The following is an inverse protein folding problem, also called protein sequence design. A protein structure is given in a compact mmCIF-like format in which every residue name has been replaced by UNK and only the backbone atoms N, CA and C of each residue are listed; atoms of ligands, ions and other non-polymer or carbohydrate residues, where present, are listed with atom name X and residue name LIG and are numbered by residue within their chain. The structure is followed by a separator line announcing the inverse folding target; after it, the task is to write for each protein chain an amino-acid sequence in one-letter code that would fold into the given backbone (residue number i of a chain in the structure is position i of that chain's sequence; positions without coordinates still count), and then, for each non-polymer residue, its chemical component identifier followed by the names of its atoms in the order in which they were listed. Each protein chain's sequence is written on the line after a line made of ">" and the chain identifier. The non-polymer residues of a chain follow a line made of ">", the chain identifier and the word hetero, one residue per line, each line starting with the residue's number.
data_IF_251093221180
#
_entry.id   IF_251093221180
#
_cell.length_a   1.000
_cell.length_b   1.000
_cell.length_c   1.000
_cell.angle_alpha   90.00
_cell.angle_beta   90.00
_cell.angle_gamma   90.00
#
_symmetry.space_group_name_H-M   'P 1'
#
loop_
_entity.id
_entity.type
_entity.pdbx_description
1 polymer ?
#
# COMPACT_ATOMS: atom_id res chain seq x y z
N UNK A 1 27.75 22.24 -3.36
CA UNK A 1 28.67 21.59 -3.84
C UNK A 1 28.17 19.79 -3.23
N UNK A 2 27.39 19.49 -4.00
CA UNK A 2 26.97 17.80 -3.20
C UNK A 2 28.16 17.11 -3.41
N UNK A 3 28.35 16.65 -2.02
CA UNK A 3 29.53 15.40 -2.34
C UNK A 3 29.03 14.14 -3.00
N UNK A 4 29.96 14.33 -3.80
CA UNK A 4 29.94 12.31 -4.97
C UNK A 4 30.44 11.91 -3.85
N UNK A 5 30.88 12.47 -2.55
CA UNK A 5 31.69 11.38 -1.63
C UNK A 5 30.57 10.61 -0.96
N UNK A 6 29.45 11.12 -0.54
CA UNK A 6 28.29 10.84 0.58
C UNK A 6 27.66 9.28 0.53
N UNK A 7 27.52 8.96 -0.91
CA UNK A 7 27.08 7.72 -1.14
C UNK A 7 28.12 6.73 -1.20
N UNK A 8 29.45 6.74 -1.57
CA UNK A 8 30.42 5.76 -1.42
C UNK A 8 30.88 5.68 -0.15
N UNK A 9 30.74 6.39 0.82
CA UNK A 9 30.85 6.39 2.31
C UNK A 9 30.13 6.04 2.95
N UNK A 10 28.55 5.83 2.43
CA UNK A 10 27.97 4.88 3.37
C UNK A 10 27.97 3.68 2.90
N UNK A 11 28.47 3.45 1.51
CA UNK A 11 28.39 1.82 1.67
C UNK A 11 29.90 1.61 2.20
N UNK A 12 30.85 2.17 2.15
CA UNK A 12 32.11 2.05 3.04
C UNK A 12 32.03 1.49 4.67
N UNK A 13 31.16 1.98 4.86
CA UNK A 13 30.77 1.84 6.47
C UNK A 13 29.53 1.02 6.66
N UNK A 14 28.96 0.48 5.75
CA UNK A 14 27.67 -0.60 5.36
C UNK A 14 29.14 -2.04 5.65
N UNK A 15 29.82 -1.94 4.26
CA UNK A 15 30.95 -2.49 4.31
C UNK A 15 31.94 -3.09 5.66
N UNK A 16 31.98 -2.22 6.24
CA UNK A 16 32.74 -2.20 7.69
C UNK A 16 31.75 -2.96 9.00
N UNK A 17 30.53 -2.33 9.13
CA UNK A 17 29.09 -3.13 9.64
C UNK A 17 29.23 -4.66 9.09
N UNK A 18 29.11 -4.72 7.80
CA UNK A 18 28.99 -6.07 7.65
C UNK A 18 30.09 -7.05 7.92
N UNK A 19 31.12 -6.52 7.98
CA UNK A 19 32.47 -7.48 8.55
C UNK A 19 32.68 -6.98 10.25
N UNK A 20 31.92 -6.45 11.30
CA UNK A 20 32.72 -5.72 12.12
C UNK A 20 31.38 -5.88 13.31
N UNK A 21 30.21 -5.77 12.94
CA UNK A 21 29.25 -5.94 13.75
C UNK A 21 28.28 -7.32 13.91
N UNK A 22 28.44 -7.86 15.02
CA UNK A 22 27.52 -8.98 15.24
C UNK A 22 26.41 -9.39 14.63
N UNK A 23 25.54 -8.47 14.65
CA UNK A 23 23.95 -8.44 14.13
C UNK A 23 24.11 -8.17 12.55
N UNK A 24 25.36 -7.52 12.44
CA UNK A 24 24.72 -7.24 10.51
C UNK A 24 25.73 -8.38 9.70
N UNK A 25 26.36 -9.02 10.39
CA UNK A 25 27.12 -9.99 9.93
C UNK A 25 26.42 -11.66 9.54
N UNK A 26 25.06 -11.27 10.21
CA UNK A 26 23.74 -12.35 10.61
C UNK A 26 23.27 -11.91 9.42
N UNK A 27 22.72 -11.46 8.89
CA UNK A 27 21.84 -10.89 8.10
C UNK A 27 21.97 -11.78 6.58
N UNK A 28 20.56 -11.86 6.46
CA UNK A 28 20.02 -12.49 5.18
C UNK A 28 18.75 -11.34 4.15
N UNK A 29 18.96 -11.99 2.79
CA UNK A 29 18.05 -11.44 2.10
C UNK A 29 16.09 -11.53 3.02
N UNK A 30 16.15 -12.79 3.48
CA UNK A 30 15.41 -13.24 4.03
C UNK A 30 14.87 -12.47 5.55
N UNK A 31 16.13 -12.33 6.49
CA UNK A 31 15.90 -11.43 7.77
C UNK A 31 15.33 -10.04 7.37
N UNK A 32 16.34 -9.32 6.26
CA UNK A 32 16.24 -8.13 6.25
C UNK A 32 14.78 -7.83 5.16
N UNK A 33 14.46 -8.88 5.17
CA UNK A 33 12.84 -8.50 4.13
C UNK A 33 11.57 -7.98 5.29
N UNK A 34 11.50 -8.56 6.53
CA UNK A 34 10.08 -7.77 7.30
C UNK A 34 10.74 -6.24 7.67
N UNK A 35 11.86 -5.72 8.40
CA UNK A 35 12.42 -4.71 8.27
C UNK A 35 12.03 -3.87 7.22
N UNK A 36 12.64 -4.22 5.74
CA UNK A 36 12.20 -3.42 5.00
C UNK A 36 10.92 -3.40 4.54
N UNK A 37 10.28 -4.13 5.00
CA UNK A 37 8.55 -3.74 4.91
C UNK A 37 7.48 -2.76 5.92
N UNK A 38 8.83 -2.90 7.43
CA UNK A 38 8.30 -1.99 8.69
C UNK A 38 8.64 -0.46 8.09
N UNK A 39 10.23 -0.53 7.55
CA UNK A 39 10.44 0.77 7.24
C UNK A 39 9.48 1.63 5.71
N UNK A 40 8.98 0.57 5.21
CA UNK A 40 7.71 0.90 3.65
C UNK A 40 6.35 1.39 4.46
N UNK A 41 6.00 0.63 5.76
CA UNK A 41 5.08 1.63 6.19
C UNK A 41 5.42 2.74 7.20
N UNK A 42 6.53 2.83 7.68
CA UNK A 42 6.85 4.15 8.80
C UNK A 42 6.87 5.35 7.75
N UNK A 43 7.56 5.06 6.25
CA UNK A 43 7.54 6.01 5.42
C UNK A 43 5.64 6.62 5.21
N UNK A 44 4.83 5.15 4.86
CA UNK A 44 3.64 5.39 4.56
C UNK A 44 3.16 6.55 5.38
N UNK A 45 3.68 6.02 6.89
CA UNK A 45 3.11 6.89 7.85
C UNK A 45 3.45 8.45 8.34
N UNK A 46 4.88 8.66 7.90
CA UNK A 46 5.31 9.80 7.90
C UNK A 46 4.85 10.54 6.64
N UNK A 47 4.31 10.52 5.31
CA UNK A 47 3.97 10.66 4.33
C UNK A 47 2.68 11.29 4.95
N UNK A 48 1.53 10.09 5.63
CA UNK A 48 0.50 10.95 5.95
C UNK A 48 0.26 11.65 6.74
N UNK A 49 0.90 11.80 7.72
CA UNK A 49 0.89 13.03 8.23
C UNK A 49 2.12 14.25 8.02
N UNK A 50 2.82 14.37 6.85
CA UNK A 50 3.44 15.50 6.20
C UNK A 50 4.65 15.71 6.63
N UNK A 51 5.55 15.00 7.72
CA UNK A 51 6.21 14.81 8.66
C UNK A 51 7.51 14.55 7.24
N UNK A 52 8.37 15.84 7.21
CA UNK A 52 9.77 15.74 6.04
C UNK A 52 10.63 15.38 6.83
N UNK A 53 10.44 15.41 8.20
CA UNK A 53 11.86 14.67 8.89
C UNK A 53 11.85 13.14 9.24
N UNK A 54 10.58 12.80 9.60
CA UNK A 54 10.46 11.01 9.24
C UNK A 54 10.35 10.86 7.85
N UNK A 55 9.59 11.38 6.47
CA UNK A 55 10.06 11.23 5.74
C UNK A 55 11.44 10.70 4.93
N UNK A 56 12.36 12.26 5.71
CA UNK A 56 13.98 11.97 5.24
C UNK A 56 14.58 10.60 6.11
N UNK A 57 14.06 10.29 7.46
CA UNK A 57 14.46 8.95 7.96
C UNK A 57 14.67 7.77 7.50
N UNK A 58 13.24 7.45 7.35
CA UNK A 58 13.17 6.87 6.87
C UNK A 58 12.95 6.34 5.15
N UNK A 59 13.25 7.37 4.52
CA UNK A 59 13.96 7.45 3.14
C UNK A 59 15.69 6.93 3.42
N UNK A 60 16.35 7.04 4.73
CA UNK A 60 17.81 6.88 4.61
C UNK A 60 17.65 5.19 5.20
N UNK A 61 16.50 4.83 5.57
CA UNK A 61 16.63 3.18 5.95
C UNK A 61 16.23 2.49 4.56
N UNK A 62 15.08 2.74 3.95
CA UNK A 62 14.89 2.27 2.83
C UNK A 62 16.11 2.67 1.91
N UNK A 63 17.02 3.68 1.37
CA UNK A 63 18.17 3.37 0.91
C UNK A 63 19.40 2.52 1.59
N UNK A 64 19.48 2.31 2.89
CA UNK A 64 20.71 1.48 3.68
C UNK A 64 19.68 -0.28 3.58
N UNK A 65 18.73 -0.28 3.41
CA UNK A 65 18.20 -1.53 3.03
C UNK A 65 18.48 -1.67 1.70
N UNK A 66 18.55 -1.00 0.35
CA UNK A 66 18.85 -1.38 -1.09
C UNK A 66 20.46 -1.95 -0.86
N UNK A 67 21.09 -1.16 -0.07
CA UNK A 67 22.81 -1.27 -0.05
C UNK A 67 22.93 -2.56 0.44
N UNK A 68 22.01 -2.69 1.58
CA UNK A 68 21.97 -3.98 2.14
C UNK A 68 22.52 -5.22 1.09
N UNK A 69 20.87 -5.33 0.88
CA UNK A 69 21.00 -6.21 -0.43
C UNK A 69 21.73 -6.93 -1.46
N UNK A 70 21.80 -5.37 -1.79
CA UNK A 70 23.10 -5.22 -2.88
C UNK A 70 24.15 -6.56 -2.16
N UNK A 71 25.10 -5.86 -1.29
CA UNK A 71 25.75 -5.94 -0.60
C UNK A 71 25.74 -7.66 -0.31
N UNK A 72 25.16 -7.99 0.08
CA UNK A 72 24.73 -9.85 0.60
C UNK A 72 24.83 -10.09 -0.98
N UNK A 73 24.32 -9.12 -1.76
CA UNK A 73 24.26 -10.37 -3.35
C UNK A 73 25.80 -10.34 -3.82
N UNK A 74 26.43 -9.09 -3.85
CA UNK A 74 28.23 -9.15 -3.60
C UNK A 74 28.21 -10.37 -3.46
N UNK A 75 28.31 -10.75 -2.15
CA UNK A 75 29.29 -11.69 -1.49
C UNK A 75 28.53 -13.48 -2.01
N UNK A 76 27.24 -13.69 -2.53
CA UNK A 76 26.95 -14.33 -3.45
C UNK A 76 27.02 -14.78 -4.46
N UNK A 77 27.89 -13.21 -5.12
CA UNK A 77 28.19 -13.62 -6.66
C UNK A 77 27.29 -13.61 -7.48
N UNK A 78 25.81 -12.65 -6.86
CA UNK A 78 24.74 -12.81 -7.70
C UNK A 78 24.67 -11.34 -8.58
N UNK A 79 24.65 -10.42 -8.45
CA UNK A 79 24.96 -8.68 -8.46
C UNK A 79 25.40 -7.58 -7.91
N UNK A 80 25.60 -6.33 -7.98
CA UNK A 80 25.94 -5.42 -7.68
C UNK A 80 25.26 -4.21 -7.19
N UNK A 81 25.37 -3.39 -6.60
CA UNK A 81 24.96 -2.51 -6.28
C UNK A 81 25.02 -1.38 -7.95
N UNK A 82 25.82 -1.38 -8.64
CA UNK A 82 25.85 -0.72 -10.01
C UNK A 82 25.34 -1.92 -10.66
N UNK A 83 25.20 -2.69 -10.99
CA UNK A 83 24.17 -3.29 -11.80
C UNK A 83 22.50 -3.21 -11.60
N UNK A 84 22.28 -2.76 -10.10
CA UNK A 84 21.20 -2.63 -9.62
C UNK A 84 20.83 -1.07 -10.26
N UNK A 85 21.92 -0.08 -10.28
CA UNK A 85 21.65 1.55 -10.79
C UNK A 85 21.62 1.52 -12.37
N UNK A 86 22.33 0.49 -12.85
CA UNK A 86 22.54 -0.09 -14.45
C UNK A 86 21.32 -0.20 -14.90
N UNK A 87 20.66 -1.26 -14.49
CA UNK A 87 19.52 -1.60 -14.77
C UNK A 87 18.04 -0.50 -14.47
N UNK A 88 18.45 0.08 -13.45
CA UNK A 88 17.27 0.28 -13.27
C UNK A 88 16.98 1.78 -14.40
N UNK A 89 18.32 2.34 -14.64
CA UNK A 89 18.85 3.60 -15.64
C UNK A 89 18.26 3.32 -17.13
N UNK A 90 18.65 1.92 -17.29
CA UNK A 90 17.92 1.13 -18.90
C UNK A 90 16.71 1.06 -19.17
N UNK A 91 16.29 0.82 -18.06
CA UNK A 91 14.69 0.41 -17.91
C UNK A 91 13.91 2.18 -17.66
N UNK A 92 14.73 2.69 -17.15
CA UNK A 92 13.56 4.46 -17.42
C UNK A 92 14.20 5.24 -18.86
N UNK A 93 15.39 4.93 -19.03
CA UNK A 93 15.28 5.46 -20.48
C UNK A 93 14.15 4.38 -21.92
N UNK A 94 14.43 3.70 -21.63
CA UNK A 94 13.42 2.51 -22.75
C UNK A 94 12.22 3.08 -22.24
N UNK A 95 11.88 2.98 -21.14
CA UNK A 95 10.36 3.12 -21.37
C UNK A 95 9.56 4.80 -21.16
N UNK A 96 10.46 5.51 -21.59
CA UNK A 96 10.53 7.46 -21.61
C UNK A 96 10.76 7.14 -22.77
N UNK A 97 10.36 6.74 -24.07
CA UNK A 97 10.56 7.39 -25.64
C UNK A 97 10.82 9.10 -26.18
N UNK A 98 9.24 9.48 -25.35
CA UNK A 98 9.04 10.52 -25.27
C UNK A 98 10.16 11.72 -24.67
N UNK A 99 10.99 11.11 -23.90
CA UNK A 99 11.64 11.75 -23.41
C UNK A 99 12.94 11.67 -23.32
N UNK A 100 13.64 10.35 -24.43
CA UNK A 100 14.81 9.95 -24.28
C UNK A 100 14.80 9.54 -25.93
N UNK A 101 14.10 9.45 -26.85
CA UNK A 101 13.73 9.10 -27.73
C UNK A 101 12.95 10.55 -28.81
N UNK A 102 12.31 9.79 -30.30
CA UNK A 102 11.51 10.38 -31.08
C UNK A 102 9.82 10.47 -31.00
N UNK A 103 9.23 9.71 -30.08
CA UNK A 103 7.94 9.33 -29.57
C UNK A 103 7.35 11.00 -29.17
N UNK A 104 6.52 11.46 -29.71
CA UNK A 104 5.15 12.53 -29.10
C UNK A 104 3.97 11.71 -28.38
N UNK A 105 3.91 12.30 -27.14
CA UNK A 105 2.86 11.72 -26.19
C UNK A 105 2.13 13.15 -26.02
N UNK A 106 0.35 13.00 -26.13
CA UNK A 106 -0.73 14.12 -26.04
C UNK A 106 -0.87 14.42 -24.71
N UNK A 107 -0.35 13.30 -23.48
CA UNK A 107 -1.22 13.58 -22.36
C UNK A 107 -0.61 12.36 -21.26
N UNK A 108 -0.86 12.39 -19.72
CA UNK A 108 -0.47 11.49 -18.65
C UNK A 108 -1.26 10.47 -19.56
N UNK A 109 -2.04 9.84 -19.77
CA UNK A 109 -2.91 8.90 -20.06
C UNK A 109 -2.21 7.87 -21.43
N UNK A 110 -1.83 8.36 -22.06
CA UNK A 110 -1.13 8.01 -23.33
C UNK A 110 0.50 7.51 -22.44
N UNK A 111 1.12 8.31 -21.61
CA UNK A 111 2.27 7.99 -21.33
C UNK A 111 1.79 6.35 -20.34
N UNK A 112 0.84 6.07 -19.96
CA UNK A 112 0.42 5.14 -19.16
C UNK A 112 0.34 3.74 -19.89
N UNK A 113 -0.38 4.25 -21.05
CA UNK A 113 -0.80 2.99 -22.01
C UNK A 113 0.75 2.72 -22.89
N UNK A 114 1.40 3.70 -23.44
CA UNK A 114 2.55 3.01 -23.94
C UNK A 114 3.75 2.51 -22.35
N UNK A 115 3.40 2.55 -21.71
CA UNK A 115 4.63 1.70 -20.70
C UNK A 115 4.50 0.30 -20.34
N UNK A 116 2.66 0.39 -20.50
CA UNK A 116 2.23 -0.74 -20.49
C UNK A 116 2.65 -1.53 -21.35
N UNK A 117 2.44 -1.25 -22.77
CA UNK A 117 2.87 -1.68 -24.33
C UNK A 117 3.77 -2.38 -24.22
N UNK A 118 4.86 -1.16 -23.70
CA UNK A 118 6.33 -1.49 -23.76
C UNK A 118 6.58 -3.03 -22.70
N UNK A 119 6.12 -2.92 -21.42
CA UNK A 119 6.52 -4.08 -20.22
C UNK A 119 4.94 -5.63 -21.17
N UNK A 120 4.60 -5.21 -21.81
CA UNK A 120 4.25 -6.53 -22.91
C UNK A 120 5.13 -6.87 -23.81
N UNK A 121 5.67 -6.39 -24.49
CA UNK A 121 6.60 -6.38 -25.18
C UNK A 121 7.94 -7.11 -24.82
N UNK A 122 7.78 -6.60 -23.19
CA UNK A 122 9.45 -6.71 -22.71
C UNK A 122 8.99 -8.44 -22.27
N UNK A 123 8.56 -9.76 -22.71
CA UNK A 123 8.06 -11.34 -22.65
C UNK A 123 6.59 -10.77 -21.47
N UNK A 124 5.76 -9.94 -20.84
CA UNK A 124 5.03 -10.45 -19.62
C UNK A 124 3.84 -10.79 -20.67
N UNK A 125 3.65 -12.65 -20.26
CA UNK A 125 2.39 -13.29 -20.88
C UNK A 125 1.12 -12.23 -20.20
N UNK A 126 0.74 -11.66 -19.45
CA UNK A 126 -0.39 -10.76 -19.07
C UNK A 126 -0.09 -9.52 -17.96
N UNK A 127 -1.19 -8.40 -18.86
CA UNK A 127 -0.98 -7.10 -17.59
C UNK A 127 -0.94 -7.51 -16.53
N UNK A 128 -1.51 -8.41 -15.68
CA UNK A 128 -1.96 -8.20 -14.59
C UNK A 128 -0.58 -8.92 -13.90
N UNK A 129 0.57 -9.69 -14.74
CA UNK A 129 1.42 -10.38 -14.16
C UNK A 129 2.80 -9.64 -13.71
N UNK A 130 2.72 -8.46 -13.34
CA UNK A 130 3.29 -7.36 -12.66
C UNK A 130 2.57 -6.86 -11.12
N UNK A 131 1.38 -7.70 -11.23
CA UNK A 131 0.88 -7.14 -9.63
C UNK A 131 1.26 -8.18 -8.51
N UNK A 132 2.26 -7.84 -7.33
CA UNK A 132 2.82 -8.12 -6.43
C UNK A 132 1.74 -9.37 -5.72
N UNK A 133 1.66 -10.55 -5.93
CA UNK A 133 1.22 -10.96 -4.92
C UNK A 133 0.98 -11.00 -3.17
N UNK A 134 1.76 -10.36 -2.92
CA UNK A 134 2.27 -10.15 -1.91
C UNK A 134 1.47 -8.61 -0.86
N UNK A 135 1.33 -7.83 -1.94
CA UNK A 135 0.09 -6.55 -1.72
C UNK A 135 -0.34 -6.68 -0.64
N UNK A 136 -0.81 -6.13 0.32
CA UNK A 136 -1.93 -6.15 1.00
C UNK A 136 -3.63 -5.93 0.06
N UNK A 137 -4.43 -6.96 0.68
CA UNK A 137 -5.82 -6.86 -0.42
C UNK A 137 -6.24 -5.48 -0.93
N UNK A 138 -6.48 -4.49 -0.39
CA UNK A 138 -7.04 -3.55 -0.91
C UNK A 138 -5.98 -2.57 -2.10
N UNK A 139 -4.69 -3.01 -1.50
CA UNK A 139 -3.35 -2.42 -2.65
C UNK A 139 -3.52 -2.91 -3.63
N UNK A 140 -3.58 -4.79 -3.77
CA UNK A 140 -3.37 -5.26 -4.43
C UNK A 140 -4.74 -5.02 -5.89
N UNK A 141 -6.22 -5.07 -4.90
CA UNK A 141 -7.20 -4.79 -6.00
C UNK A 141 -7.40 -3.54 -6.67
N UNK A 142 -7.05 -1.97 -6.11
CA UNK A 142 -6.43 -0.98 -6.62
C UNK A 142 -5.75 -1.21 -7.79
N UNK A 143 -4.45 -2.33 -7.55
CA UNK A 143 -3.37 -1.97 -8.91
C UNK A 143 -3.76 -3.12 -9.86
N UNK A 144 -4.98 -4.30 -9.52
CA UNK A 144 -5.25 -5.29 -10.67
C UNK A 144 -6.59 -4.17 -11.51
N UNK A 145 -7.66 -3.05 -10.62
CA UNK A 145 -8.48 -2.20 -11.69
C UNK A 145 -7.43 -1.51 -12.44
N UNK A 146 -6.99 -0.88 -12.27
CA UNK A 146 -5.49 0.49 -12.78
C UNK A 146 -4.87 -0.20 -13.97
N UNK A 147 -4.48 -1.67 -13.83
CA UNK A 147 -4.17 -2.47 -14.77
C UNK A 147 -5.40 -2.85 -16.05
N UNK A 148 -6.55 -3.25 -15.23
CA UNK A 148 -7.58 -3.14 -15.89
C UNK A 148 -7.98 -2.36 -17.32
N UNK A 149 -8.33 -1.33 -16.82
CA UNK A 149 -8.38 0.15 -17.70
C UNK A 149 -7.27 0.49 -18.29
N UNK A 150 -6.42 0.34 -17.75
CA UNK A 150 -4.97 0.21 -19.52
C UNK A 150 -5.27 0.00 -20.82
N UNK A 151 -5.89 -1.25 -20.86
CA UNK A 151 -6.40 -1.99 -21.67
C UNK A 151 -8.30 -1.91 -22.46
N UNK A 152 -8.83 -1.36 -21.69
CA UNK A 152 -9.70 -0.62 -22.09
C UNK A 152 -11.22 -1.87 -21.21
N UNK A 153 -10.26 -2.25 -20.16
CA UNK A 153 -11.99 -2.83 -19.59
C UNK A 153 -12.52 -2.05 -18.13
N UNK A 154 -12.76 -1.19 -18.70
CA UNK A 154 -13.19 -0.16 -17.63
C UNK A 154 -14.77 0.10 -17.79
N UNK A 155 -15.66 0.54 -16.61
CA UNK A 155 -16.85 0.84 -16.82
C UNK A 155 -17.00 2.69 -17.21
N UNK A 156 -17.98 3.08 -18.07
CA UNK A 156 -17.92 3.96 -18.51
C UNK A 156 -18.13 5.60 -17.71
N UNK A 157 -18.87 5.21 -16.64
CA UNK A 157 -18.87 6.34 -15.28
C UNK A 157 -19.01 5.53 -14.34
N UNK A 158 -18.61 6.65 -13.20
CA UNK A 158 -18.68 5.99 -11.79
C UNK A 158 -20.32 5.50 -11.19
N UNK A 159 -21.12 5.85 -11.83
CA UNK A 159 -22.70 5.61 -11.78
C UNK A 159 -23.03 4.07 -12.17
N UNK A 160 -22.51 3.75 -12.74
CA UNK A 160 -22.38 2.28 -13.46
C UNK A 160 -21.30 0.92 -12.31
N UNK A 161 -20.35 1.88 -11.42
CA UNK A 161 -19.74 1.20 -10.77
C UNK A 161 -20.39 1.20 -9.23
N UNK A 162 -21.15 2.24 -9.15
CA UNK A 162 -21.79 2.11 -8.01
C UNK A 162 -23.14 0.99 -7.99
N UNK A 163 -23.99 1.12 -9.14
CA UNK A 163 -24.69 0.18 -9.35
C UNK A 163 -24.02 -1.15 -9.02
N UNK A 164 -22.99 -1.72 -9.34
CA UNK A 164 -22.60 -2.63 -9.04
C UNK A 164 -21.90 -3.38 -7.86
N UNK A 165 -21.83 -1.79 -6.78
CA UNK A 165 -21.77 -1.82 -5.80
C UNK A 165 -22.84 -2.47 -4.59
N UNK A 166 -23.96 -2.11 -5.00
CA UNK A 166 -25.37 -2.23 -4.80
C UNK A 166 -25.60 -3.54 -4.99
N UNK A 167 -25.52 -3.96 -6.48
CA UNK A 167 -25.26 -5.90 -7.12
C UNK A 167 -24.73 -6.37 -5.72
N UNK A 168 -23.79 -6.18 -5.95
CA UNK A 168 -22.77 -7.53 -4.73
C UNK A 168 -22.96 -7.18 -3.33
N UNK A 169 -23.61 -5.51 -2.85
CA UNK A 169 -24.19 -5.88 -1.22
C UNK A 169 -25.57 -6.50 -1.06
N UNK A 170 -26.47 -6.84 -2.62
CA UNK A 170 -27.56 -7.47 -2.16
C UNK A 170 -27.30 -9.31 -2.46
N UNK A 171 -26.27 -9.43 -3.24
CA UNK A 171 -25.84 -10.73 -3.06
C UNK A 171 -25.16 -11.62 -2.33
N UNK A 172 -24.64 -10.44 -1.62
CA UNK A 172 -23.53 -10.81 0.07
C UNK A 172 -24.95 -11.19 1.52
N UNK A 173 -26.10 -9.74 1.00
CA UNK A 173 -27.33 -9.83 1.84
C UNK A 173 -28.15 -11.28 1.35
N UNK A 174 -28.20 -11.62 0.33
CA UNK A 174 -28.75 -12.88 -0.14
C UNK A 174 -28.49 -14.08 0.83
N UNK A 175 -27.03 -14.62 0.74
CA UNK A 175 -26.43 -15.72 0.85
C UNK A 175 -26.65 -15.87 2.98
N UNK A 176 -26.54 -14.45 3.06
CA UNK A 176 -26.76 -14.37 4.56
C UNK A 176 -28.23 -14.72 4.72
N UNK A 177 -29.13 -14.57 4.19
CA UNK A 177 -30.00 -15.04 4.46
C UNK A 177 -30.35 -16.29 4.22
N UNK A 178 -30.06 -17.20 2.83
CA UNK A 178 -30.01 -18.35 3.31
C UNK A 178 -29.16 -18.97 3.96
N UNK A 179 -27.62 -18.62 5.05
CA UNK A 179 -27.31 -19.45 5.67
C UNK A 179 -28.25 -19.41 6.90
N UNK A 180 -28.80 -18.21 7.20
CA UNK A 180 -29.80 -18.07 8.55
C UNK A 180 -31.20 -19.56 8.38
N UNK A 181 -31.57 -19.87 6.81
CA UNK A 181 -32.39 -20.61 6.61
C UNK A 181 -31.80 -22.31 6.53
N UNK A 182 -30.19 -22.53 6.89
CA UNK A 182 -29.32 -23.77 6.60
C UNK A 182 -29.31 -24.01 5.33
N UNK A 183 -29.31 -23.09 4.22
CA UNK A 183 -28.79 -23.72 2.74
C UNK A 183 -27.86 -23.01 2.27
N UNK A 184 -27.24 -22.10 3.15
CA UNK A 184 -25.80 -20.81 2.64
C UNK A 184 -24.27 -21.63 2.61
N UNK A 185 -23.62 -21.03 2.70
CA UNK A 185 -22.25 -22.22 3.25
C UNK A 185 -21.29 -20.43 3.65
N UNK A 186 -20.49 -20.81 4.13
CA UNK A 186 -19.67 -19.62 4.42
C UNK A 186 -18.60 -19.04 3.35
N UNK A 187 -18.37 -20.39 2.58
CA UNK A 187 -17.50 -19.77 1.57
C UNK A 187 -17.85 -19.02 0.62
N UNK A 188 -19.21 -19.00 0.26
CA UNK A 188 -20.44 -18.13 -0.60
C UNK A 188 -20.21 -16.40 0.29
N UNK A 189 -20.66 -16.79 1.55
CA UNK A 189 -20.52 -15.40 1.77
C UNK A 189 -19.50 -14.38 1.96
N UNK A 190 -17.92 -15.62 1.80
CA UNK A 190 -16.56 -14.86 1.62
C UNK A 190 -16.46 -14.54 0.15
N UNK A 191 -16.73 -15.02 -0.65
CA UNK A 191 -17.07 -14.94 -1.90
C UNK A 191 -17.58 -13.58 -1.72
N UNK A 192 -18.81 -13.60 -1.93
CA UNK A 192 -19.81 -11.91 -2.33
C UNK A 192 -19.11 -10.52 -1.35
N UNK A 193 -18.49 -11.17 0.09
CA UNK A 193 -17.90 -10.18 0.72
C UNK A 193 -16.43 -9.80 -0.12
N UNK A 194 -16.30 -10.28 -0.64
CA UNK A 194 -14.87 -10.35 -1.52
C UNK A 194 -15.04 -9.08 -3.06
N UNK A 195 -16.35 -9.52 -2.91
CA UNK A 195 -16.80 -8.81 -4.65
C UNK A 195 -17.54 -8.17 -4.22
N UNK A 196 -18.46 -7.40 -3.10
CA UNK A 196 -18.35 -6.30 -2.62
C UNK A 196 -17.17 -5.25 -1.97
N UNK A 197 -16.27 -5.98 -1.52
CA UNK A 197 -14.92 -4.94 -0.74
C UNK A 197 -14.19 -4.09 -2.74
N UNK A 198 -14.22 -5.13 -3.39
CA UNK A 198 -13.71 -5.50 -4.65
C UNK A 198 -14.52 -3.88 -5.35
N UNK A 199 -15.53 -4.17 -5.76
CA UNK A 199 -16.44 -3.21 -6.26
C UNK A 199 -16.21 -1.84 -5.91
N UNK A 200 -16.75 -1.50 -3.93
CA UNK A 200 -15.91 -0.46 -3.57
C UNK A 200 -14.59 -0.03 -3.92
N UNK A 201 -13.63 -0.95 -3.69
CA UNK A 201 -12.27 0.12 -4.13
C UNK A 201 -12.03 0.44 -5.36
N UNK A 202 -13.02 -0.36 -6.24
CA UNK A 202 -13.33 0.03 -7.88
C UNK A 202 -13.86 1.42 -7.68
N UNK A 203 -15.18 1.56 -6.88
CA UNK A 203 -15.82 3.00 -7.36
C UNK A 203 -14.85 4.32 -6.25
N UNK A 204 -13.93 3.92 -5.06
CA UNK A 204 -13.16 4.81 -4.69
C UNK A 204 -12.25 5.16 -5.78
N UNK A 205 -11.72 4.40 -6.50
CA UNK A 205 -10.43 4.67 -7.79
C UNK A 205 -11.47 5.71 -8.97
N UNK A 206 -12.89 5.51 -9.23
CA UNK A 206 -13.38 6.39 -9.77
C UNK A 206 -13.57 7.80 -9.35
N UNK A 207 -13.69 7.98 -7.69
CA UNK A 207 -13.94 8.74 -7.71
C UNK A 207 -12.31 9.49 -7.04
N UNK A 208 -11.47 9.25 -7.71
CA UNK A 208 -9.82 9.21 -7.02
C UNK A 208 -9.29 9.58 -5.48
N UNK A 209 -10.39 8.42 -5.13
CA UNK A 209 -10.07 8.09 -3.46
C UNK A 209 -8.93 7.15 -3.49
N UNK A 210 -7.60 6.84 -2.39
CA UNK A 210 -7.26 5.80 -1.81
C UNK A 210 -8.44 5.15 -0.96
N UNK A 211 -8.54 4.08 -1.38
CA UNK A 211 -9.12 3.17 -0.40
C UNK A 211 -8.13 2.43 1.17
N UNK A 212 -7.31 2.46 0.94
CA UNK A 212 -6.30 2.16 2.00
C UNK A 212 -6.49 3.37 2.65
N UNK A 213 -5.61 4.44 2.46
CA UNK A 213 -5.45 5.54 3.15
C UNK A 213 -7.00 6.14 3.59
N UNK A 214 -8.24 6.06 3.25
CA UNK A 214 -9.69 5.88 3.61
C UNK A 214 -9.90 5.07 4.84
N UNK A 215 -9.45 3.48 4.65
CA UNK A 215 -10.17 3.10 5.70
C UNK A 215 -8.71 3.41 7.24
N UNK A 216 -7.91 3.77 6.58
CA UNK A 216 -6.14 4.30 7.54
C UNK A 216 -6.71 5.41 8.55
N UNK A 217 -7.05 6.66 7.84
CA UNK A 217 -7.42 7.53 8.30
C UNK A 217 -8.89 7.34 9.18
N UNK A 218 -10.06 6.29 8.65
CA UNK A 218 -11.20 5.90 9.47
C UNK A 218 -10.54 4.94 11.00
N UNK A 219 -9.82 3.51 10.86
CA UNK A 219 -9.17 3.51 12.14
C UNK A 219 -8.56 4.52 13.07
N UNK A 220 -7.10 5.14 12.46
CA UNK A 220 -6.54 6.63 13.43
C UNK A 220 -7.90 7.86 14.18
N UNK A 221 -8.92 7.78 13.19
CA UNK A 221 -10.21 8.59 13.72
C UNK A 221 -10.85 7.74 15.15
N UNK A 222 -11.04 6.41 14.89
CA UNK A 222 -11.55 5.61 15.74
C UNK A 222 -11.00 5.25 17.14
N UNK A 223 -9.93 4.68 16.76
CA UNK A 223 -9.00 4.69 17.96
C UNK A 223 -8.18 5.80 18.98
N UNK A 224 -7.89 7.11 18.32
CA UNK A 224 -8.40 8.30 18.98
C UNK A 224 -9.39 8.60 19.56
N UNK A 225 -10.91 8.51 19.26
CA UNK A 225 -11.76 8.33 19.94
C UNK A 225 -12.27 7.58 21.04
N UNK A 226 -11.78 6.26 20.61
CA UNK A 226 -11.89 5.10 21.85
C UNK A 226 -10.98 5.58 23.17
N UNK A 227 -9.99 5.85 23.08
CA UNK A 227 -8.80 6.72 24.09
C UNK A 227 -9.59 7.37 24.51
N UNK A 228 -10.06 8.64 24.11
CA UNK A 228 -10.49 9.62 25.00
C UNK A 228 -11.66 9.27 25.43
N UNK A 229 -12.59 8.29 24.85
CA UNK A 229 -13.75 7.56 25.86
C UNK A 229 -13.38 6.74 26.78
N UNK A 230 -11.72 5.96 26.73
CA UNK A 230 -11.19 5.35 28.01
C UNK A 230 -10.70 6.63 29.14
N UNK A 231 -10.62 7.56 28.51
CA UNK A 231 -9.82 8.82 29.64
C UNK A 231 -10.86 9.14 30.19
N UNK A 232 -12.55 9.39 29.70
CA UNK A 232 -13.51 10.10 30.33
C UNK A 232 -14.03 9.11 31.20
N UNK A 233 -14.01 7.56 31.20
CA UNK A 233 -14.59 6.58 32.11
C UNK A 233 -13.54 6.82 33.44
N UNK A 234 -12.06 6.16 32.54
CA UNK A 234 -11.31 6.50 33.92
C UNK A 234 -11.65 7.50 34.72
N UNK A 235 -12.11 8.93 34.68
CA UNK A 235 -11.84 9.79 35.02
C UNK A 235 -13.52 9.88 35.83
N UNK A 236 -14.28 9.17 35.70
CA UNK A 236 -15.57 8.99 37.04
C UNK A 236 -15.32 7.39 37.33
N UNK A 237 -13.67 7.08 37.56
CA UNK A 237 -13.46 5.71 38.55
C UNK A 237 -14.05 4.48 38.17
N UNK A 238 -14.27 4.17 36.73
CA UNK A 238 -14.75 3.26 36.13
C UNK A 238 -13.86 2.51 35.39
N UNK A 239 -14.24 1.26 34.96
CA UNK A 239 -13.40 0.34 33.70
C UNK A 239 -14.79 0.38 32.44
N UNK A 240 -14.16 0.88 31.44
CA UNK A 240 -14.87 0.77 29.95
C UNK A 240 -16.35 -1.10 30.16
N UNK A 241 -15.67 -1.88 30.71
CA UNK A 241 -16.17 -3.26 31.23
C UNK A 241 -17.65 -2.76 31.82
N UNK A 242 -17.45 -1.76 33.12
CA UNK A 242 -18.61 -1.66 33.73
C UNK A 242 -19.38 -1.06 33.08
N UNK A 243 -19.50 -0.25 31.90
CA UNK A 243 -20.56 0.30 30.65
C UNK A 243 -21.60 -0.52 30.15
N UNK A 244 -22.56 -0.76 29.71
CA UNK A 244 -23.55 -1.21 28.70
C UNK A 244 -23.16 -0.45 27.43
N UNK A 245 -23.72 -1.01 26.17
CA UNK A 245 -23.57 -0.36 25.06
C UNK A 245 -23.92 1.31 24.69
N UNK A 246 -25.43 1.49 25.25
CA UNK A 246 -25.93 2.71 25.52
C UNK A 246 -25.64 3.65 25.89
N UNK A 247 -24.90 3.28 27.38
CA UNK A 247 -23.62 4.15 27.81
C UNK A 247 -22.74 4.62 26.92
N UNK A 248 -22.19 3.80 26.45
CA UNK A 248 -20.64 3.87 25.89
C UNK A 248 -20.98 4.74 24.74
N UNK A 249 -22.19 4.61 24.14
CA UNK A 249 -22.57 5.46 22.90
C UNK A 249 -22.86 7.00 22.92
N UNK A 250 -23.69 6.90 24.60
CA UNK A 250 -23.60 8.40 24.85
C UNK A 250 -22.09 8.82 24.84
N UNK A 251 -20.87 8.88 25.48
CA UNK A 251 -20.20 9.10 25.62
C UNK A 251 -19.36 8.76 24.17
N UNK A 252 -19.46 8.07 23.44
CA UNK A 252 -18.83 8.45 21.96
C UNK A 252 -19.28 9.42 21.62
N UNK A 253 -20.93 9.80 21.40
CA UNK A 253 -21.14 11.10 21.11
C UNK A 253 -20.97 12.16 21.14
N UNK A 254 -20.50 12.34 22.71
CA UNK A 254 -20.16 13.33 23.48
C UNK A 254 -18.50 13.28 22.90
N UNK A 255 -17.45 12.61 22.50
CA UNK A 255 -16.54 12.64 22.62
C UNK A 255 -16.33 13.48 21.24
N UNK A 256 -17.37 12.81 20.14
CA UNK A 256 -17.24 13.17 18.97
C UNK A 256 -17.75 14.50 18.44
N UNK A 257 -18.62 14.73 18.90
CA UNK A 257 -18.97 16.67 19.23
C UNK A 257 -17.86 17.46 19.29
N UNK A 258 -17.42 16.90 20.49
CA UNK A 258 -15.88 17.54 20.66
C UNK A 258 -14.86 18.25 19.80
N UNK A 259 -14.65 16.84 18.80
CA UNK A 259 -13.97 17.08 17.60
C UNK A 259 -14.61 18.25 16.35
N UNK A 260 -15.40 18.53 16.47
CA UNK A 260 -15.92 19.53 15.15
C UNK A 260 -15.92 21.26 16.27
N UNK A 261 -15.42 21.19 17.20
CA UNK A 261 -15.50 22.19 17.81
C UNK A 261 -14.24 23.32 17.13
#
# INVERSE_FOLDING_TARGET
>A
MTDSNSFSRLQEILDDLREKCPWDKKQTIHSLRQLTIEETYELADAIAQDDWNGIKEELGDLLLHILFYAKIATEQNQFTIQDVIERNREKLIHRHPHIYGDVKVADEEEVKRNWENLKLKEGKKSILSGVPRSLAPLVQAMRIQEKAKQVGFEWDNKEQVWEKVEEEANELKAEVQAMDKGKGSVEKMEEEMGDLLFSIVNYARFLNIDPDQALARTNKKFMKRFQAMEEVVAAEGKQMTDLNLAEMDAIWNTVKLSERD
#
